data_IF_259310159528
#
_entry.id   IF_259310159528
#
_cell.length_a   1.000
_cell.length_b   1.000
_cell.length_c   1.000
_cell.angle_alpha   90.00
_cell.angle_beta   90.00
_cell.angle_gamma   90.00
#
_symmetry.space_group_name_H-M   'P 1'
#
loop_
_entity.id
_entity.type
_entity.pdbx_description
1 polymer ?
#
# COMPACT_ATOMS: atom_id res chain seq x y z
N UNK A 1 -1.14 -20.12 9.99
CA UNK A 1 -0.58 -20.17 8.46
C UNK A 1 -0.53 -18.28 8.59
N UNK A 2 0.07 -16.97 8.21
CA UNK A 2 -0.72 -15.77 7.79
C UNK A 2 -1.91 -15.66 6.67
N UNK A 3 -2.80 -15.77 6.51
CA UNK A 3 -3.54 -15.23 5.47
C UNK A 3 -2.30 -14.68 3.91
N UNK A 4 -2.04 -15.10 3.28
CA UNK A 4 -1.55 -14.65 2.12
C UNK A 4 -2.86 -13.67 0.97
N UNK A 5 -2.78 -12.86 0.79
CA UNK A 5 -3.93 -11.79 -0.21
C UNK A 5 -3.65 -13.09 -1.30
N UNK A 6 -5.42 -13.22 -1.67
CA UNK A 6 -5.57 -13.38 -2.86
C UNK A 6 -5.47 -12.31 -4.04
N UNK A 7 -5.27 -12.89 -5.24
CA UNK A 7 -5.69 -12.63 -6.51
C UNK A 7 -6.90 -11.67 -6.80
N UNK A 8 -7.51 -10.26 -6.75
CA UNK A 8 -8.67 -10.22 -6.70
C UNK A 8 -8.42 -8.57 -6.90
N UNK A 9 -9.80 -7.84 -6.88
CA UNK A 9 -9.98 -6.47 -6.32
C UNK A 9 -10.46 -6.20 -4.97
N UNK A 10 -9.54 -4.65 -4.62
CA UNK A 10 -9.85 -4.54 -2.69
C UNK A 10 -9.71 -3.49 -2.84
N UNK A 11 -10.55 -2.54 -2.03
CA UNK A 11 -10.10 -1.50 -1.74
C UNK A 11 -8.85 -1.70 -0.46
N UNK A 12 -7.88 -0.85 -0.56
CA UNK A 12 -6.91 -0.48 0.64
C UNK A 12 -7.29 0.76 1.10
N UNK A 13 -7.12 0.34 2.47
CA UNK A 13 -7.46 1.50 3.49
C UNK A 13 -6.17 1.42 4.53
N UNK A 14 -5.69 3.14 4.88
CA UNK A 14 -4.52 2.98 6.23
C UNK A 14 -4.79 3.34 7.25
N UNK A 15 -4.77 2.12 8.20
CA UNK A 15 -5.21 2.32 9.59
C UNK A 15 -4.73 3.96 10.41
N UNK A 16 -4.06 5.02 9.80
CA UNK A 16 -3.86 5.88 10.66
C UNK A 16 -4.84 6.45 11.49
N UNK A 17 -4.89 7.01 12.65
CA UNK A 17 -5.90 7.58 13.48
C UNK A 17 -7.12 7.27 13.45
N UNK A 18 -7.26 6.03 13.04
CA UNK A 18 -8.33 4.65 13.38
C UNK A 18 -9.46 5.22 12.38
N UNK A 19 -9.22 6.24 11.32
CA UNK A 19 -9.84 6.86 10.69
C UNK A 19 -10.27 5.68 9.00
N UNK A 20 -9.32 5.15 9.00
CA UNK A 20 -9.82 3.96 7.73
C UNK A 20 -9.27 5.06 6.74
N UNK A 21 -8.71 6.00 5.92
CA UNK A 21 -8.91 6.41 4.87
C UNK A 21 -8.54 5.69 3.66
N UNK A 22 -9.16 5.43 2.66
CA UNK A 22 -8.93 4.97 1.63
C UNK A 22 -7.40 5.02 0.78
N UNK A 23 -6.78 4.42 0.41
CA UNK A 23 -5.56 4.53 -0.42
C UNK A 23 -5.75 4.72 -1.53
N UNK A 24 -5.09 5.41 -2.30
CA UNK A 24 -5.49 5.40 -4.14
C UNK A 24 -4.73 6.70 -4.69
N UNK A 25 -5.62 6.74 -6.08
CA UNK A 25 -5.27 8.25 -6.77
C UNK A 25 -6.29 9.10 -7.32
N UNK A 26 -5.71 10.51 -7.87
CA UNK A 26 -6.67 11.18 -8.41
C UNK A 26 -7.33 10.66 -9.90
N UNK A 27 -8.70 11.10 -10.00
CA UNK A 27 -9.39 10.70 -11.39
C UNK A 27 -8.80 11.22 -12.31
N UNK A 28 -7.66 12.22 -12.51
CA UNK A 28 -6.94 12.61 -13.48
C UNK A 28 -6.04 11.64 -13.90
N UNK A 29 -5.70 11.06 -15.29
CA UNK A 29 -4.75 10.38 -16.05
C UNK A 29 -3.71 10.97 -16.41
N UNK A 30 -2.68 11.86 -15.75
CA UNK A 30 -1.47 11.97 -16.06
C UNK A 30 -0.61 10.36 -16.50
N UNK A 31 0.32 10.22 -17.18
CA UNK A 31 1.00 9.20 -17.35
C UNK A 31 1.61 8.23 -16.08
N UNK A 32 2.13 9.53 -15.05
CA UNK A 32 2.40 8.51 -13.39
C UNK A 32 1.90 9.59 -12.34
N UNK A 33 1.38 9.45 -11.17
CA UNK A 33 1.31 10.17 -10.40
C UNK A 33 1.40 9.47 -8.81
N UNK A 34 1.24 10.46 -7.57
CA UNK A 34 1.54 9.74 -6.23
C UNK A 34 0.43 9.18 -5.75
N UNK A 35 0.47 8.08 -5.09
CA UNK A 35 -0.61 7.23 -4.32
C UNK A 35 -0.66 8.15 -3.20
N UNK A 36 -1.75 8.06 -2.52
CA UNK A 36 -2.42 9.09 -1.35
C UNK A 36 -3.70 8.93 -0.68
N UNK A 37 -3.90 9.21 0.46
CA UNK A 37 -4.93 9.01 1.36
C UNK A 37 -5.99 9.66 1.17
N UNK A 38 -7.19 9.20 0.67
CA UNK A 38 -8.54 10.02 0.77
C UNK A 38 -8.48 9.95 -1.56
N UNK A 39 -7.82 9.32 -1.91
CA UNK A 39 -7.67 9.75 -3.43
C UNK A 39 -9.33 8.90 -3.93
N UNK A 40 -9.41 9.71 -5.30
CA UNK A 40 -10.69 9.35 -5.98
C UNK A 40 -11.29 8.20 -6.12
N UNK A 41 -10.33 7.81 -6.49
CA UNK A 41 -10.19 6.33 -7.67
C UNK A 41 -8.72 5.56 -6.57
N UNK A 42 -9.77 4.56 -5.62
CA UNK A 42 -9.90 3.52 -4.41
C UNK A 42 -9.21 2.13 -5.07
N UNK A 43 -9.92 1.74 -6.15
CA UNK A 43 -10.05 0.14 -6.60
C UNK A 43 -8.26 0.05 -6.95
N UNK A 44 -8.05 -1.52 -6.09
CA UNK A 44 -6.73 -1.86 -6.46
C UNK A 44 -7.17 -2.99 -6.75
N UNK A 45 -6.17 -3.66 -8.14
CA UNK A 45 -6.58 -4.75 -8.38
C UNK A 45 -4.42 -5.44 -7.68
N UNK A 46 -4.87 -6.45 -7.20
CA UNK A 46 -3.70 -7.50 -6.49
C UNK A 46 -3.51 -8.65 -7.13
N UNK A 47 -2.45 -9.04 -7.99
CA UNK A 47 -2.07 -10.02 -8.77
C UNK A 47 -1.04 -10.61 -7.96
N UNK A 48 -1.00 -12.36 -7.34
CA UNK A 48 -0.11 -12.68 -6.73
C UNK A 48 0.53 -13.47 -8.13
N UNK A 49 2.10 -13.01 -7.99
CA UNK A 49 3.23 -13.44 -8.99
C UNK A 49 3.93 -14.60 -8.00
N UNK A 50 3.89 -14.55 -6.42
CA UNK A 50 4.42 -15.82 -5.71
C UNK A 50 3.76 -15.76 -4.44
N UNK A 51 4.76 -16.68 -3.28
CA UNK A 51 3.94 -16.91 -2.14
C UNK A 51 3.63 -16.02 -1.39
N UNK A 52 4.42 -14.39 -1.34
CA UNK A 52 4.28 -13.53 -0.51
C UNK A 52 4.63 -11.94 -1.15
N UNK A 53 4.39 -12.12 -3.24
CA UNK A 53 4.61 -11.18 -4.11
C UNK A 53 3.98 -11.02 -4.54
N UNK A 54 3.40 -9.79 -5.01
CA UNK A 54 2.35 -9.12 -5.50
C UNK A 54 2.61 -8.07 -6.81
N UNK A 55 1.62 -7.76 -7.18
CA UNK A 55 1.69 -6.58 -8.66
C UNK A 55 0.80 -5.78 -8.40
N UNK A 56 0.41 -5.02 -8.27
CA UNK A 56 -0.26 -3.75 -7.46
C UNK A 56 -0.71 -2.50 -8.56
N UNK A 57 -2.03 -2.61 -9.11
CA UNK A 57 -2.59 -1.20 -9.96
C UNK A 57 -3.59 -0.67 -9.42
N UNK A 58 -3.72 0.30 -9.46
CA UNK A 58 -5.13 1.18 -9.35
C UNK A 58 -5.57 1.92 -10.27
N UNK A 59 -6.81 2.64 -10.45
CA UNK A 59 -7.40 3.05 -11.94
C UNK A 59 -7.23 3.67 -12.59
N UNK A 60 -6.96 2.74 -13.34
CA UNK A 60 -6.37 2.55 -14.65
C UNK A 60 -4.55 2.71 -15.21
N UNK A 61 -3.87 2.80 -13.98
CA UNK A 61 -2.11 2.50 -13.47
C UNK A 61 -2.10 1.26 -13.22
N UNK A 62 -1.56 0.60 -14.76
CA UNK A 62 -1.17 -0.77 -14.62
C UNK A 62 0.05 -0.98 -13.62
N UNK A 63 1.28 -0.21 -13.26
CA UNK A 63 2.45 -0.39 -12.61
C UNK A 63 2.29 0.26 -10.97
N UNK A 64 2.79 -0.06 -10.41
CA UNK A 64 2.46 0.59 -9.16
C UNK A 64 4.52 0.16 -9.00
N UNK A 65 5.19 1.68 -8.58
CA UNK A 65 6.60 2.01 -8.24
C UNK A 65 6.88 3.03 -7.32
N UNK A 66 7.97 3.14 -7.39
CA UNK A 66 8.79 4.31 -6.18
C UNK A 66 9.60 5.06 -7.08
N UNK A 67 9.26 6.42 -6.94
CA UNK A 67 10.12 7.33 -7.54
C UNK A 67 10.00 8.82 -6.34
N UNK A 68 11.59 8.76 -5.82
CA UNK A 68 12.01 9.80 -5.07
C UNK A 68 11.49 9.50 -3.39
N UNK A 69 11.44 8.25 -3.43
CA UNK A 69 10.55 7.78 -2.05
C UNK A 69 9.21 7.98 -1.79
N UNK A 70 8.53 8.41 -3.10
CA UNK A 70 6.93 8.23 -2.71
C UNK A 70 6.42 6.95 -3.59
N UNK A 71 5.33 6.47 -3.44
CA UNK A 71 4.72 4.99 -4.08
C UNK A 71 4.30 5.91 -4.92
N UNK A 72 4.13 5.54 -6.01
CA UNK A 72 3.18 6.01 -7.61
C UNK A 72 2.82 4.84 -8.64
N UNK A 73 1.55 5.70 -8.73
CA UNK A 73 1.24 4.68 -9.61
C UNK A 73 1.21 5.09 -11.21
N UNK A 74 2.02 4.20 -12.50
CA UNK A 74 1.83 4.83 -13.51
C UNK A 74 1.62 3.82 -14.53
N UNK A 75 1.61 4.24 -16.29
CA UNK A 75 1.36 3.49 -17.30
C UNK A 75 2.80 2.76 -17.69
N UNK A 76 3.70 3.39 -17.13
CA UNK A 76 5.12 3.06 -17.98
C UNK A 76 6.09 1.67 -16.74
N UNK A 77 6.19 0.73 -17.67
CA UNK A 77 6.83 -0.52 -17.20
C UNK A 77 8.09 -0.55 -16.47
N UNK A 78 8.78 0.17 -16.68
CA UNK A 78 10.50 0.65 -15.97
C UNK A 78 9.91 1.12 -14.40
N UNK A 79 8.58 1.45 -14.16
CA UNK A 79 8.46 2.01 -13.05
C UNK A 79 8.08 0.76 -12.12
N UNK A 80 7.57 0.13 -12.39
CA UNK A 80 6.83 -1.37 -11.76
C UNK A 80 7.57 -1.99 -10.67
N UNK A 81 7.18 -2.02 -9.90
CA UNK A 81 7.83 -2.31 -8.43
C UNK A 81 6.95 -4.23 -7.65
N UNK A 82 7.93 -5.00 -7.58
CA UNK A 82 6.86 -6.21 -6.80
C UNK A 82 7.23 -6.21 -5.48
N UNK A 83 5.69 -6.00 -4.76
CA UNK A 83 5.59 -5.52 -3.44
C UNK A 83 5.37 -7.44 -2.71
N UNK A 84 5.74 -6.94 -1.11
CA UNK A 84 5.41 -8.15 -0.01
C UNK A 84 4.48 -7.36 0.46
N UNK A 85 3.26 -8.00 0.51
CA UNK A 85 2.49 -7.79 2.00
C UNK A 85 2.72 -8.60 3.11
N UNK A 86 3.02 -8.17 3.72
CA UNK A 86 2.85 -8.93 5.13
C UNK A 86 2.10 -9.02 6.22
N UNK A 87 1.16 -9.88 6.72
CA UNK A 87 0.02 -9.89 7.53
C UNK A 87 0.40 -9.33 9.20
N UNK A 88 0.60 -9.25 9.72
CA UNK A 88 0.23 -8.47 11.19
C UNK A 88 -0.35 -9.57 12.22
N UNK A 89 -0.13 -10.31 12.68
CA UNK A 89 -1.66 -10.72 12.95
C UNK A 89 -2.32 -10.28 14.55
N UNK A 90 -1.22 -9.40 15.33
CA UNK A 90 -1.71 -8.82 16.15
C UNK A 90 -2.32 -6.94 16.21
N UNK A 91 -2.15 -7.03 14.76
CA UNK A 91 -2.89 -5.41 14.60
C UNK A 91 -3.80 -5.48 13.06
N UNK A 92 -4.01 -6.55 12.84
CA UNK A 92 -5.14 -7.25 11.77
C UNK A 92 -4.82 -6.61 10.49
N UNK A 93 -3.40 -6.39 10.06
CA UNK A 93 -3.58 -5.62 8.65
C UNK A 93 -2.09 -6.02 8.23
N UNK A 94 -1.45 -5.34 7.38
CA UNK A 94 -0.26 -5.45 6.53
C UNK A 94 0.65 -4.77 6.50
N UNK A 95 1.94 -4.54 6.32
CA UNK A 95 3.02 -4.31 6.04
C UNK A 95 2.87 -4.25 4.71
N UNK A 96 3.22 -3.35 4.08
CA UNK A 96 3.58 -3.29 2.33
C UNK A 96 5.15 -3.31 1.95
N UNK A 97 5.81 -3.54 1.56
CA UNK A 97 7.31 -3.44 1.29
C UNK A 97 7.75 -4.34 -0.53
N UNK A 98 8.50 -3.09 -0.61
CA UNK A 98 9.08 -3.46 -1.69
C UNK A 98 10.29 -4.87 -1.70
N UNK A 99 10.07 -6.12 -3.09
CA UNK A 99 10.82 -6.92 -2.62
C UNK A 99 12.31 -6.66 -2.68
N UNK A 100 12.84 -6.00 -3.26
CA UNK A 100 14.15 -5.07 -3.39
C UNK A 100 14.63 -4.74 -2.09
N UNK A 101 13.54 -4.34 -1.34
CA UNK A 101 13.90 -3.33 -0.10
C UNK A 101 12.91 -3.77 1.09
N UNK A 102 13.03 -5.01 1.90
CA UNK A 102 12.02 -5.13 2.67
C UNK A 102 12.09 -4.63 3.64
N UNK A 103 13.39 -3.72 4.08
CA UNK A 103 13.48 -2.55 5.32
C UNK A 103 12.49 -1.56 5.16
N UNK A 104 11.84 -1.09 3.96
CA UNK A 104 10.96 0.21 3.69
C UNK A 104 10.00 -0.34 3.66
N UNK A 105 9.04 0.26 4.34
CA UNK A 105 7.58 0.14 3.39
C UNK A 105 6.78 1.09 3.52
N UNK A 106 5.35 0.71 2.61
CA UNK A 106 4.45 1.87 2.49
C UNK A 106 3.79 2.60 3.73
N UNK A 107 4.40 4.14 4.06
CA UNK A 107 3.92 4.57 5.33
C UNK A 107 3.40 6.24 5.11
N UNK A 108 2.30 6.57 5.76
CA UNK A 108 2.00 7.83 5.77
C UNK A 108 2.56 8.96 5.48
N UNK A 109 2.76 9.60 4.92
CA UNK A 109 3.91 10.59 5.09
C UNK A 109 3.69 11.60 6.39
N UNK A 110 2.73 12.48 5.91
CA UNK A 110 1.91 13.52 7.22
C UNK A 110 0.52 12.86 7.61
N UNK A 111 0.43 12.07 8.23
CA UNK A 111 -0.89 11.23 9.24
C UNK A 111 -2.13 12.01 9.77
N UNK A 112 -1.55 13.42 9.70
CA UNK A 112 -2.72 14.38 10.06
C UNK A 112 -3.63 15.56 8.55
N UNK A 113 -2.82 15.02 7.52
CA UNK A 113 -2.94 15.87 6.34
C UNK A 113 -3.83 14.97 5.72
N UNK A 114 -5.20 15.50 5.51
CA UNK A 114 -6.22 14.41 4.73
C UNK A 114 -5.79 13.48 3.22
N UNK A 115 -5.23 14.27 2.88
CA UNK A 115 -4.79 13.45 1.05
C UNK A 115 -3.07 13.37 1.44
N UNK A 116 -2.63 12.95 2.39
CA UNK A 116 -1.33 12.67 3.13
C UNK A 116 -0.86 11.45 1.71
N UNK A 117 0.43 11.93 1.20
CA UNK A 117 1.07 10.75 -0.29
C UNK A 117 1.55 9.41 0.93
N UNK A 118 1.74 8.63 0.07
CA UNK A 118 2.19 7.31 0.78
C UNK A 118 3.76 7.47 0.18
N UNK A 119 4.59 7.59 1.39
CA UNK A 119 6.11 7.35 0.87
C UNK A 119 6.67 5.82 1.27
N UNK A 120 7.73 5.73 0.40
CA UNK A 120 8.38 4.77 1.57
C UNK A 120 9.49 4.83 1.96
N UNK A 121 9.26 4.31 3.57
CA UNK A 121 10.27 4.71 4.70
C UNK A 121 10.52 3.17 5.49
N UNK A 122 11.09 3.54 6.31
CA UNK A 122 11.57 2.48 6.86
C UNK A 122 10.77 1.92 7.83
N UNK A 123 10.16 0.60 8.10
CA UNK A 123 9.37 -0.27 9.16
C UNK A 123 9.67 -0.04 9.96
N UNK A 124 9.08 0.55 10.82
CA UNK A 124 9.75 0.91 12.48
C UNK A 124 8.83 -0.47 13.22
N UNK A 125 9.35 -0.68 14.11
CA UNK A 125 9.23 -1.80 15.06
C UNK A 125 9.16 -1.86 16.56
N UNK A 126 7.79 -1.10 17.10
CA UNK A 126 7.84 -0.71 18.37
C UNK A 126 8.54 -1.90 19.44
N UNK A 127 9.33 -1.65 20.42
CA UNK A 127 9.97 -2.51 21.47
C UNK A 127 8.93 -3.63 22.67
N UNK A 128 7.35 -3.54 22.32
CA UNK A 128 6.83 -4.15 23.10
C UNK A 128 6.35 -5.40 22.59
N UNK A 129 6.05 -6.37 23.65
CA UNK A 129 5.38 -7.66 23.35
C UNK A 129 4.33 -7.57 23.43
N UNK A 130 3.54 -7.65 22.11
CA UNK A 130 3.68 -7.78 20.99
C UNK A 130 4.07 -6.71 20.45
N UNK A 131 5.40 -7.04 19.78
CA UNK A 131 5.50 -6.24 18.46
C UNK A 131 4.48 -4.88 17.50
N UNK A 132 4.58 -4.09 17.68
CA UNK A 132 3.80 -3.06 17.58
C UNK A 132 4.21 -2.36 15.90
N UNK A 133 3.79 -2.15 15.07
CA UNK A 133 3.58 -1.59 13.46
C UNK A 133 3.07 -0.09 14.07
N UNK A 134 4.05 1.26 13.45
CA UNK A 134 3.26 2.64 13.33
C UNK A 134 1.94 2.21 12.89
N UNK A 135 0.61 3.09 13.40
CA UNK A 135 0.07 2.51 11.87
C UNK A 135 -0.57 3.27 10.71
N UNK A 136 0.57 4.22 10.70
CA UNK A 136 0.98 5.16 9.57
C UNK A 136 1.54 3.92 8.56
N UNK A 137 1.86 2.49 8.94
CA UNK A 137 2.55 2.17 7.97
C UNK A 137 1.84 0.35 8.35
N UNK A 138 0.65 0.46 8.66
CA UNK A 138 -0.30 -0.46 8.32
C UNK A 138 -1.60 -0.31 7.39
N UNK A 139 -1.94 -1.05 6.53
CA UNK A 139 -3.21 -1.32 5.81
C UNK A 139 -3.95 -2.43 5.77
N UNK A 140 -5.47 -2.20 5.49
CA UNK A 140 -6.37 -3.71 5.15
C UNK A 140 -6.30 -3.55 3.74
N UNK A 141 -6.94 -4.26 3.39
CA UNK A 141 -7.23 -4.78 2.22
C UNK A 141 -8.72 -5.54 2.19
N UNK A 142 -9.90 -4.44 2.05
CA UNK A 142 -10.87 -4.91 1.81
C UNK A 142 -11.47 -5.89 0.36
N UNK A 143 -11.86 -6.70 0.40
CA UNK A 143 -11.99 -7.34 -0.59
C UNK A 143 -13.74 -6.49 -1.26
N UNK A 144 -13.39 -6.15 -2.68
CA UNK A 144 -14.73 -5.83 -3.36
C UNK A 144 -15.23 -6.91 -3.87
N UNK A 145 -16.98 -7.05 -3.64
CA UNK A 145 -17.32 -7.96 -4.39
C UNK A 145 -17.75 -7.53 -5.76
N UNK A 146 -17.73 -8.53 -6.79
CA UNK A 146 -17.98 -8.19 -8.36
C UNK A 146 -19.52 -8.51 -8.38
#
# INVERSE_FOLDING_TARGET
MAPNLTSGKFRVVSLINNSNPPVGVNLTRPAFQSVHLNGRVTTWAVEQEGDNTYRLSVGGYPYTGVVVNRVTASIHPEQNVEWIATYRRFQDAYTISAVNDESNGWTVSHPNEANSRIALRLLVIGISEPPHHLTSQLYRFEELEE
#
